data_IF_217032507632
#
_entry.id   IF_217032507632
#
_cell.length_a   1.000
_cell.length_b   1.000
_cell.length_c   1.000
_cell.angle_alpha   90.00
_cell.angle_beta   90.00
_cell.angle_gamma   90.00
#
_symmetry.space_group_name_H-M   'P 1'
#
loop_
_entity.id
_entity.type
_entity.pdbx_description
1 polymer ?
#
# COMPACT_ATOMS: atom_id res chain seq x y z
N UNK A 1 -8.90 0.50 -19.86
CA UNK A 1 -9.44 -0.01 -18.86
C UNK A 1 -9.29 0.97 -17.62
N UNK A 2 -10.32 0.51 -16.77
CA UNK A 2 -10.05 0.87 -15.30
C UNK A 2 -8.76 0.13 -14.58
N UNK A 3 -8.07 1.66 -13.73
CA UNK A 3 -7.54 0.84 -12.48
C UNK A 3 -7.96 -0.50 -11.81
N UNK A 4 -7.10 -1.34 -11.84
CA UNK A 4 -7.81 -2.69 -10.73
C UNK A 4 -6.88 -2.75 -9.62
N UNK A 5 -6.99 -3.41 -8.78
CA UNK A 5 -6.60 -2.75 -7.44
C UNK A 5 -6.60 -4.75 -7.15
N UNK A 6 -4.94 -5.21 -7.13
CA UNK A 6 -4.43 -6.14 -6.68
C UNK A 6 -5.10 -6.94 -5.29
N UNK A 7 -5.95 -7.72 -4.78
CA UNK A 7 -5.63 -8.58 -3.73
C UNK A 7 -4.43 -9.19 -3.10
N UNK A 8 -4.19 -9.07 -1.85
CA UNK A 8 -3.15 -9.88 -1.48
C UNK A 8 -2.70 -11.46 -1.53
N UNK A 9 -4.24 -12.15 -1.88
CA UNK A 9 -4.24 -13.77 -2.27
C UNK A 9 -3.82 -13.90 -3.96
N UNK A 10 -4.08 -13.01 -4.46
CA UNK A 10 -3.59 -12.90 -6.15
C UNK A 10 -1.96 -12.18 -6.33
N UNK A 11 -1.66 -11.50 -5.30
CA UNK A 11 -0.26 -11.38 -5.42
C UNK A 11 0.68 -12.06 -5.16
N UNK A 12 0.33 -12.78 -4.10
CA UNK A 12 0.95 -14.24 -3.47
C UNK A 12 0.80 -15.14 -4.61
N UNK A 13 0.12 -15.33 -5.37
CA UNK A 13 -0.55 -16.27 -6.51
C UNK A 13 0.25 -16.18 -7.55
N UNK A 14 0.14 -15.06 -8.00
CA UNK A 14 1.64 -14.59 -8.37
C UNK A 14 3.07 -14.57 -8.56
N UNK A 15 3.46 -14.55 -7.30
CA UNK A 15 4.66 -14.51 -7.01
C UNK A 15 4.83 -16.14 -6.86
N UNK A 16 3.86 -16.91 -6.64
CA UNK A 16 3.58 -18.36 -7.05
C UNK A 16 4.39 -18.95 -7.91
N UNK A 17 3.59 -18.51 -9.31
CA UNK A 17 3.70 -18.79 -10.66
C UNK A 17 5.63 -18.14 -11.73
N UNK A 18 5.95 -16.97 -10.34
CA UNK A 18 7.37 -17.19 -10.94
C UNK A 18 8.01 -17.65 -10.46
N UNK A 19 7.67 -18.77 -9.37
CA UNK A 19 8.87 -19.41 -8.84
C UNK A 19 9.11 -20.40 -9.88
N UNK A 20 10.37 -20.35 -9.79
CA UNK A 20 11.70 -21.14 -10.90
C UNK A 20 11.59 -20.84 -12.41
N UNK A 21 10.95 -19.66 -12.47
CA UNK A 21 11.61 -19.25 -13.89
C UNK A 21 12.68 -17.87 -13.45
N UNK A 22 13.64 -17.61 -15.41
CA UNK A 22 14.59 -16.94 -15.07
C UNK A 22 14.68 -15.55 -14.92
N UNK A 23 15.45 -14.75 -14.11
CA UNK A 23 15.34 -13.47 -13.65
C UNK A 23 14.85 -12.48 -14.62
N UNK A 24 15.07 -12.76 -15.74
CA UNK A 24 14.96 -11.63 -17.00
C UNK A 24 13.27 -12.26 -17.50
N UNK A 25 12.93 -13.32 -17.09
CA UNK A 25 11.15 -13.66 -17.43
C UNK A 25 10.45 -12.82 -16.32
N UNK A 26 11.24 -13.17 -15.00
CA UNK A 26 10.22 -12.67 -13.98
C UNK A 26 10.09 -11.12 -14.00
N UNK A 27 11.20 -10.32 -14.67
CA UNK A 27 11.11 -8.84 -14.72
C UNK A 27 10.20 -9.09 -15.92
N UNK A 28 9.82 -9.01 -16.91
CA UNK A 28 9.27 -8.87 -17.76
C UNK A 28 7.86 -9.14 -17.61
N UNK A 29 7.62 -10.05 -16.91
CA UNK A 29 6.35 -11.03 -16.64
C UNK A 29 5.60 -9.57 -15.60
N UNK A 30 6.57 -9.35 -14.24
CA UNK A 30 5.99 -8.71 -13.08
C UNK A 30 5.55 -6.91 -13.87
N UNK A 31 6.66 -6.91 -15.20
CA UNK A 31 6.45 -5.49 -15.51
C UNK A 31 4.79 -5.20 -16.40
N UNK A 32 4.63 -6.50 -17.39
CA UNK A 32 3.52 -6.78 -17.95
C UNK A 32 2.11 -6.80 -16.97
N UNK A 33 2.45 -7.65 -15.74
CA UNK A 33 1.29 -7.87 -15.12
C UNK A 33 0.84 -6.23 -14.55
N UNK A 34 1.68 -5.77 -13.98
CA UNK A 34 1.88 -4.49 -13.53
C UNK A 34 0.95 -3.01 -14.21
N UNK A 35 1.21 -3.35 -16.11
CA UNK A 35 0.65 -2.73 -16.98
C UNK A 35 -0.43 -2.91 -16.71
N UNK A 36 -0.74 -4.13 -16.62
CA UNK A 36 -2.71 -4.69 -16.69
C UNK A 36 -3.27 -4.04 -15.97
N UNK A 37 -2.71 -4.12 -14.62
CA UNK A 37 -3.50 -3.51 -13.23
C UNK A 37 -3.27 -1.98 -13.32
N UNK A 38 -2.60 -1.18 -13.76
CA UNK A 38 -2.29 0.37 -14.17
C UNK A 38 -3.35 0.47 -15.14
N UNK A 39 -4.00 -0.76 -15.96
CA UNK A 39 -5.34 0.07 -17.26
C UNK A 39 -4.73 0.04 -18.23
N UNK A 40 -2.96 0.14 -18.01
CA UNK A 40 -1.93 0.74 -19.79
C UNK A 40 -2.30 -0.63 -20.68
N UNK A 41 -2.62 -2.16 -20.31
CA UNK A 41 -2.92 -3.32 -20.78
C UNK A 41 -4.06 -3.75 -20.58
N UNK A 42 -4.47 -4.16 -21.36
CA UNK A 42 -6.10 -4.85 -21.72
C UNK A 42 -5.99 -6.57 -21.16
N UNK A 43 -5.20 -7.06 -21.59
CA UNK A 43 -5.05 -8.32 -21.01
C UNK A 43 -3.54 -8.65 -20.13
N UNK A 44 -4.08 -9.51 -18.92
CA UNK A 44 -2.89 -9.89 -18.18
C UNK A 44 -2.01 -10.39 -18.68
N UNK A 45 -0.55 -10.93 -18.28
CA UNK A 45 0.18 -11.96 -18.44
C UNK A 45 -0.59 -12.98 -18.14
N UNK A 46 -0.08 -13.92 -19.18
CA UNK A 46 -0.64 -15.71 -19.76
C UNK A 46 0.72 -16.55 -18.87
N UNK A 47 0.17 -17.63 -18.36
CA UNK A 47 1.09 -18.08 -17.89
C UNK A 47 0.96 -19.54 -18.47
N UNK A 48 0.22 -19.74 -19.78
CA UNK A 48 -0.08 -20.95 -19.76
C UNK A 48 -1.25 -22.00 -19.20
N UNK A 49 -1.79 -23.12 -19.04
CA UNK A 49 -2.58 -24.24 -18.75
C UNK A 49 -1.65 -24.43 -17.39
N UNK A 50 -2.17 -23.99 -16.34
CA UNK A 50 -1.69 -24.78 -15.03
C UNK A 50 -1.69 -26.04 -15.03
N UNK A 51 -0.63 -26.56 -14.90
CA UNK A 51 -0.53 -28.19 -14.78
C UNK A 51 -1.77 -28.78 -13.77
N UNK A 52 -2.32 -27.50 -12.55
CA UNK A 52 -3.06 -27.96 -11.69
C UNK A 52 -4.64 -28.03 -12.67
N UNK A 53 -4.80 -27.39 -13.78
CA UNK A 53 -6.05 -27.57 -14.68
C UNK A 53 -6.04 -28.01 -15.52
N UNK A 54 -5.11 -28.99 -15.93
CA UNK A 54 -5.15 -29.83 -17.10
C UNK A 54 -5.64 -31.49 -16.81
N UNK A 55 -6.22 -31.33 -15.53
CA UNK A 55 -6.57 -32.96 -15.04
C UNK A 55 -8.23 -32.33 -14.70
N UNK A 56 -8.67 -31.85 -15.20
CA UNK A 56 -10.24 -31.64 -14.75
C UNK A 56 -10.96 -31.12 -15.58
N UNK A 57 -11.58 -32.35 -16.78
CA UNK A 57 -13.02 -32.99 -16.92
C UNK A 57 -13.21 -34.02 -17.74
N UNK A 58 -14.20 -34.54 -17.52
CA UNK A 58 -15.68 -34.09 -16.61
C UNK A 58 -16.23 -35.06 -16.15
N UNK A 59 -16.90 -34.73 -14.63
CA UNK A 59 -17.18 -35.80 -14.10
C UNK A 59 -19.00 -35.14 -13.27
N UNK A 60 -20.07 -35.24 -14.18
CA UNK A 60 -21.18 -35.03 -13.58
C UNK A 60 -21.39 -35.75 -12.49
N UNK A 61 -21.27 -35.02 -11.34
CA UNK A 61 -21.91 -35.22 -9.96
C UNK A 61 -23.54 -34.49 -9.81
N UNK A 62 -24.69 -34.49 -10.01
CA UNK A 62 -25.34 -34.71 -9.93
C UNK A 62 -25.70 -33.98 -8.62
N UNK A 63 -25.96 -32.33 -8.75
CA UNK A 63 -25.77 -31.68 -7.28
C UNK A 63 -27.13 -31.42 -6.64
N UNK A 64 -27.41 -32.00 -6.08
CA UNK A 64 -28.77 -32.10 -5.31
C UNK A 64 -28.81 -29.83 -4.53
N UNK A 65 -30.13 -29.96 -4.03
CA UNK A 65 -30.28 -28.34 -4.04
C UNK A 65 -29.98 -28.00 -2.83
N UNK A 66 -28.29 -27.43 -2.83
CA UNK A 66 -27.82 -26.91 -1.31
C UNK A 66 -29.49 -26.04 -0.89
N UNK A 67 -29.12 -26.41 0.91
CA UNK A 67 -29.86 -26.04 1.67
C UNK A 67 -29.39 -24.98 2.00
N UNK A 68 -29.99 -23.53 1.96
CA UNK A 68 -28.72 -22.55 2.68
C UNK A 68 -28.49 -22.66 4.02
N UNK A 69 -27.23 -22.73 4.34
CA UNK A 69 -26.83 -22.93 6.08
C UNK A 69 -26.91 -21.38 6.30
N UNK A 70 -27.44 -21.38 7.16
CA UNK A 70 -27.79 -20.26 8.00
C UNK A 70 -26.20 -19.42 8.57
N UNK A 71 -26.35 -18.06 8.56
CA UNK A 71 -25.08 -17.10 8.10
C UNK A 71 -24.21 -17.54 9.62
N UNK A 72 -23.68 -17.40 10.48
CA UNK A 72 -22.74 -17.61 11.56
C UNK A 72 -23.03 -15.67 12.28
N UNK A 73 -23.57 -16.03 13.49
CA UNK A 73 -23.59 -14.56 14.28
C UNK A 73 -21.86 -13.75 13.76
N UNK A 74 -22.37 -12.65 14.13
CA UNK A 74 -20.90 -11.64 14.26
C UNK A 74 -19.94 -12.05 15.17
N UNK A 75 -18.60 -12.65 15.12
CA UNK A 75 -18.05 -13.10 16.15
C UNK A 75 -17.32 -11.82 17.04
N UNK A 76 -18.03 -11.81 18.19
CA UNK A 76 -17.29 -9.90 19.23
C UNK A 76 -16.00 -10.65 19.14
N UNK A 77 -15.46 -9.03 19.07
CA UNK A 77 -13.92 -9.42 19.11
C UNK A 77 -13.14 -9.20 19.83
N UNK A 78 -12.15 -10.03 19.58
CA UNK A 78 -11.15 -10.59 20.68
C UNK A 78 -10.96 -9.28 21.75
N UNK A 79 -10.88 -9.93 22.95
CA UNK A 79 -10.64 -8.57 24.48
C UNK A 79 -9.45 -9.31 25.20
N UNK A 80 -9.20 -8.14 25.86
CA UNK A 80 -7.65 -8.63 26.74
C UNK A 80 -6.65 -8.43 25.98
N UNK A 81 -5.80 -9.46 26.05
CA UNK A 81 -3.94 -10.23 26.00
C UNK A 81 -4.23 -10.20 24.36
N UNK A 82 -4.79 -11.05 23.81
CA UNK A 82 -4.95 -11.28 22.42
C UNK A 82 -5.51 -10.21 21.45
N UNK A 83 -6.42 -9.45 21.97
CA UNK A 83 -6.56 -7.73 21.61
C UNK A 83 -5.64 -7.23 21.04
N UNK A 84 -4.07 -7.11 22.38
CA UNK A 84 -3.20 -6.15 22.15
C UNK A 84 -2.10 -7.02 21.14
N UNK A 85 -2.07 -8.24 21.42
CA UNK A 85 -1.36 -9.09 20.53
C UNK A 85 -1.60 -8.87 18.66
N UNK A 86 -2.80 -8.85 18.60
CA UNK A 86 -3.28 -8.44 17.23
C UNK A 86 -3.41 -7.05 16.76
N UNK A 87 -3.35 -6.40 17.60
CA UNK A 87 -2.71 -5.07 17.25
C UNK A 87 -1.26 -4.93 17.12
N UNK A 88 -0.95 -5.67 17.97
CA UNK A 88 0.91 -5.34 18.34
C UNK A 88 1.25 -6.24 16.65
N UNK A 89 0.96 -7.34 16.62
CA UNK A 89 0.92 -7.97 14.66
C UNK A 89 0.62 -7.03 13.44
N UNK A 90 -0.39 -6.34 13.98
CA UNK A 90 -0.95 -5.54 12.97
C UNK A 90 0.01 -4.06 12.73
N UNK A 91 0.29 -3.73 13.84
CA UNK A 91 1.13 -2.41 14.15
C UNK A 91 2.58 -3.05 13.00
N UNK A 92 2.92 -4.14 13.66
CA UNK A 92 4.57 -4.53 13.02
C UNK A 92 4.07 -4.76 11.51
N UNK A 93 3.19 -4.96 10.97
CA UNK A 93 2.97 -5.08 9.70
C UNK A 93 2.74 -3.88 8.84
N UNK A 94 2.59 -3.24 9.74
CA UNK A 94 2.42 -1.52 8.95
C UNK A 94 3.33 -0.87 8.81
N UNK A 95 4.16 -1.39 10.79
CA UNK A 95 5.87 -0.56 10.32
C UNK A 95 6.72 -1.11 9.47
N UNK A 96 6.85 -2.48 8.65
CA UNK A 96 7.30 -2.82 7.86
C UNK A 96 7.39 -2.21 6.63
N UNK A 97 6.79 -1.10 6.22
CA UNK A 97 6.59 -0.04 5.14
C UNK A 97 8.48 1.06 5.59
N UNK A 98 9.09 0.04 5.16
CA UNK A 98 10.73 1.10 4.44
C UNK A 98 10.33 2.03 4.31
N UNK A 99 10.87 3.38 4.46
CA UNK A 99 10.29 4.19 4.17
C UNK A 99 11.19 4.63 3.01
N UNK A 100 10.47 4.64 2.11
CA UNK A 100 10.93 4.99 0.73
C UNK A 100 11.77 6.01 0.50
N UNK A 101 13.26 5.68 -0.16
CA UNK A 101 14.35 6.71 -0.20
C UNK A 101 13.37 8.28 -0.09
N UNK A 102 12.64 8.47 -1.40
CA UNK A 102 11.80 9.31 -1.61
C UNK A 102 10.54 10.36 -0.16
N UNK A 103 10.13 9.23 0.69
CA UNK A 103 9.60 10.13 1.34
C UNK A 103 10.38 11.07 2.23
N UNK A 104 11.85 9.75 3.21
CA UNK A 104 12.67 10.61 3.61
C UNK A 104 13.30 11.54 2.93
N UNK A 105 13.85 12.27 1.74
CA UNK A 105 13.86 13.05 1.11
C UNK A 105 12.94 14.58 1.16
N UNK A 106 11.64 13.93 0.73
CA UNK A 106 10.21 15.08 1.17
C UNK A 106 10.46 15.24 2.54
N UNK A 107 10.12 14.64 3.23
CA UNK A 107 10.28 14.90 5.05
C UNK A 107 11.35 16.26 5.32
N UNK A 108 13.01 15.89 4.91
CA UNK A 108 13.85 16.82 4.62
C UNK A 108 13.24 18.27 4.37
N UNK A 109 12.96 17.92 3.16
CA UNK A 109 12.52 19.01 2.31
C UNK A 109 11.66 19.87 2.52
N UNK A 110 10.41 19.03 3.74
CA UNK A 110 9.45 19.97 3.92
C UNK A 110 10.21 20.49 5.47
N UNK A 111 10.76 19.88 6.39
CA UNK A 111 11.60 20.47 7.28
C UNK A 111 12.39 21.48 7.22
N UNK A 112 13.09 21.41 5.98
CA UNK A 112 14.13 23.13 5.64
C UNK A 112 12.99 23.59 4.89
N UNK A 113 12.23 23.63 4.54
CA UNK A 113 11.14 24.64 3.88
C UNK A 113 10.37 25.10 5.17
N UNK A 114 10.05 24.65 6.28
CA UNK A 114 9.36 25.07 7.96
C UNK A 114 10.79 25.71 8.61
N UNK A 115 11.93 25.35 9.09
CA UNK A 115 12.92 26.22 8.94
C UNK A 115 13.20 27.67 8.51
N UNK A 116 12.94 27.87 7.08
CA UNK A 116 13.61 28.94 6.60
C UNK A 116 12.15 29.69 6.74
N UNK A 117 10.74 29.17 6.64
CA UNK A 117 9.74 29.86 6.93
C UNK A 117 10.00 30.64 8.30
N UNK A 118 9.86 29.94 9.41
CA UNK A 118 10.24 30.02 11.02
C UNK A 118 11.14 31.27 10.92
N UNK A 119 12.53 31.33 10.58
CA UNK A 119 13.64 32.35 10.32
C UNK A 119 13.20 33.50 9.78
N UNK A 120 12.28 33.51 8.71
CA UNK A 120 11.82 34.71 7.83
C UNK A 120 10.86 35.40 8.86
N UNK A 121 9.87 34.66 9.41
CA UNK A 121 8.81 35.23 10.66
C UNK A 121 9.42 35.66 11.63
N UNK A 122 10.73 35.35 12.03
CA UNK A 122 11.05 35.92 13.06
C UNK A 122 12.41 37.22 12.83
N UNK A 123 12.54 37.23 11.20
CA UNK A 123 13.22 38.66 11.05
C UNK A 123 12.18 39.60 10.59
N UNK A 124 10.82 38.78 10.21
CA UNK A 124 10.38 40.30 9.98
C UNK A 124 9.26 40.95 11.42
N UNK A 125 9.23 39.50 12.24
CA UNK A 125 9.02 40.62 13.48
C UNK A 125 9.86 41.39 14.18
N UNK A 126 11.05 40.87 13.95
CA UNK A 126 11.95 41.53 14.52
C UNK A 126 12.69 42.64 13.95
N UNK A 127 12.51 43.12 12.83
CA UNK A 127 12.27 44.72 12.19
C UNK A 127 10.87 45.41 11.89
N UNK A 128 10.21 44.55 12.26
CA UNK A 128 8.82 45.46 12.58
C UNK A 128 8.96 45.52 14.54
N UNK A 129 9.87 44.91 15.44
CA UNK A 129 10.18 45.63 16.87
C UNK A 129 11.15 46.40 16.81
N UNK A 130 11.94 46.92 15.99
CA UNK A 130 13.14 47.72 15.59
C UNK A 130 12.05 48.97 15.40
N UNK A 131 10.97 49.05 14.20
CA UNK A 131 11.16 50.15 13.69
C UNK A 131 9.75 50.77 14.59
N UNK A 132 9.48 49.97 15.19
CA UNK A 132 8.50 50.27 16.55
C UNK A 132 9.22 50.82 17.80
N UNK A 133 10.30 50.39 17.97
CA UNK A 133 11.33 51.13 18.89
C UNK A 133 11.93 52.65 18.69
N UNK A 134 12.37 52.83 17.13
CA UNK A 134 12.90 53.72 16.72
C UNK A 134 11.82 55.06 16.50
N UNK A 135 10.74 54.91 16.28
CA UNK A 135 9.41 55.89 16.50
C UNK A 135 8.99 56.35 17.69
N UNK A 136 9.74 55.23 19.26
CA UNK A 136 9.26 55.73 20.54
C UNK A 136 10.38 56.24 20.94
N UNK A 137 11.20 56.56 20.51
CA UNK A 137 12.59 57.45 21.12
C UNK A 137 12.89 58.89 20.10
N UNK A 138 12.10 59.24 19.35
CA UNK A 138 11.79 59.87 18.52
C UNK A 138 10.63 61.36 18.58
N UNK A 139 9.77 60.70 19.23
CA UNK A 139 8.40 61.72 20.20
C UNK A 139 8.85 62.09 21.69
#
# INVERSE_FOLDING_TARGET
>A
MAVRRETRSEHDAFIARLEGKPTAEIQRLASEHRAYLNGVADVDVDFGPDAASAVAAPASAVAAPAVPRPRPPPTRPPRGKDASYLAAKKNAALGKKKMTKRRMDEARKVEKRVKKAKSLERATTAAAARSTAKKNERG
#
